data_IF_315890294600
#
_entry.id   IF_315890294600
#
_cell.length_a   1.000
_cell.length_b   1.000
_cell.length_c   1.000
_cell.angle_alpha   90.00
_cell.angle_beta   90.00
_cell.angle_gamma   90.00
#
_symmetry.space_group_name_H-M   'P 1'
#
loop_
_entity.id
_entity.type
_entity.pdbx_description
1 polymer ?
#
# COMPACT_ATOMS: atom_id res chain seq x y z
N UNK A 1 -0.57 24.45 15.78
CA UNK A 1 0.19 22.98 16.24
C UNK A 1 -0.18 21.79 15.12
N UNK A 2 1.08 21.29 14.73
CA UNK A 2 1.52 20.23 13.75
C UNK A 2 0.48 19.59 14.27
N UNK A 3 -0.52 18.58 13.31
CA UNK A 3 -1.00 17.67 13.21
C UNK A 3 -0.31 16.28 13.98
N UNK A 4 -0.52 15.05 14.54
CA UNK A 4 0.46 14.19 14.95
C UNK A 4 0.52 13.59 13.33
N UNK A 5 -0.27 12.97 12.67
CA UNK A 5 0.12 12.20 11.81
C UNK A 5 -0.62 11.94 10.39
N UNK A 6 -0.10 12.14 9.14
CA UNK A 6 -0.90 11.97 8.06
C UNK A 6 -0.74 10.29 7.41
N UNK A 7 -1.72 9.59 7.60
CA UNK A 7 -2.04 8.42 7.00
C UNK A 7 -2.24 8.92 5.21
N UNK A 8 -1.53 8.34 4.02
CA UNK A 8 -1.78 8.14 2.82
C UNK A 8 -2.30 6.85 2.38
N UNK A 9 -2.99 6.71 2.09
CA UNK A 9 -3.25 5.58 1.24
C UNK A 9 -3.53 5.52 -0.42
N UNK A 10 -2.52 4.61 -1.17
CA UNK A 10 -1.87 4.54 -2.30
C UNK A 10 -2.46 3.33 -2.22
N UNK A 11 -3.85 3.46 -3.87
CA UNK A 11 -4.80 2.91 -3.96
C UNK A 11 -4.24 1.92 -5.04
N UNK A 12 -5.18 0.48 -5.27
CA UNK A 12 -5.06 -0.34 -6.40
C UNK A 12 -5.24 0.33 -7.83
N UNK A 13 -5.33 -0.64 -8.57
CA UNK A 13 -5.19 -0.10 -10.06
C UNK A 13 -6.82 0.59 -10.38
N UNK A 14 -7.60 0.23 -9.80
CA UNK A 14 -9.07 0.31 -10.18
C UNK A 14 -9.38 2.62 -9.80
N UNK A 15 -8.40 2.74 -9.06
CA UNK A 15 -8.40 3.90 -8.34
C UNK A 15 -8.87 4.42 -7.26
N UNK A 16 -9.77 5.68 -6.87
CA UNK A 16 -9.96 5.74 -5.58
C UNK A 16 -11.49 5.29 -5.68
N UNK A 17 -11.62 4.31 -5.42
CA UNK A 17 -13.01 3.77 -5.63
C UNK A 17 -13.57 3.08 -4.34
N UNK A 18 -14.77 2.70 -3.97
CA UNK A 18 -15.44 2.34 -2.46
C UNK A 18 -14.52 1.49 -1.50
N UNK A 19 -14.07 0.49 -2.05
CA UNK A 19 -12.70 -0.04 -1.06
C UNK A 19 -11.71 0.78 -0.79
N UNK A 20 -11.40 2.24 -1.38
CA UNK A 20 -10.07 3.17 -0.93
C UNK A 20 -11.23 4.14 0.17
N UNK A 21 -11.92 4.61 -0.10
CA UNK A 21 -13.16 4.92 1.30
C UNK A 21 -13.22 4.50 2.13
N UNK A 22 -13.65 3.11 1.63
CA UNK A 22 -14.02 2.12 3.21
C UNK A 22 -12.38 2.02 4.20
N UNK A 23 -11.46 2.15 3.54
CA UNK A 23 -9.73 1.81 4.06
C UNK A 23 -9.66 3.37 4.81
N UNK A 24 -10.16 4.50 4.00
CA UNK A 24 -9.87 5.56 4.45
C UNK A 24 -10.49 5.78 5.66
N UNK A 25 -12.32 6.06 5.79
CA UNK A 25 -12.99 5.71 7.08
C UNK A 25 -12.70 5.08 8.13
N UNK A 26 -11.70 3.78 7.99
CA UNK A 26 -11.28 3.38 9.00
C UNK A 26 -10.17 3.72 9.76
N UNK A 27 -9.19 4.36 9.06
CA UNK A 27 -7.99 5.08 9.83
C UNK A 27 -7.86 6.56 10.14
N UNK A 28 -9.51 6.90 9.62
CA UNK A 28 -9.80 8.67 10.14
C UNK A 28 -10.05 8.56 11.83
N UNK A 29 -9.30 9.28 12.00
CA UNK A 29 -9.59 9.60 13.72
C UNK A 29 -8.86 10.78 14.19
N UNK A 30 -9.27 11.28 15.26
CA UNK A 30 -8.81 12.92 16.03
C UNK A 30 -7.19 12.99 15.66
N UNK A 31 -6.59 11.77 15.53
CA UNK A 31 -5.85 12.29 16.00
C UNK A 31 -4.46 11.92 14.60
N UNK A 32 -5.24 11.12 13.69
CA UNK A 32 -4.69 10.63 11.91
C UNK A 32 -5.51 11.21 10.84
N UNK A 33 -5.01 11.94 10.10
CA UNK A 33 -5.93 12.74 9.00
C UNK A 33 -5.14 11.75 8.09
N UNK A 34 -6.31 11.09 7.47
CA UNK A 34 -5.73 10.57 5.97
C UNK A 34 -6.40 10.98 4.82
N UNK A 35 -5.34 10.60 3.76
CA UNK A 35 -5.11 11.20 2.19
C UNK A 35 -5.49 9.70 1.53
N UNK A 36 -5.96 10.04 0.24
CA UNK A 36 -5.55 9.06 -0.79
C UNK A 36 -6.10 9.54 -2.25
N UNK A 37 -4.25 10.39 -2.65
CA UNK A 37 -4.21 10.67 -3.74
C UNK A 37 -4.50 10.18 -5.31
N UNK A 38 -5.39 10.46 -6.08
CA UNK A 38 -5.92 9.71 -7.11
C UNK A 38 -4.70 9.89 -8.26
N UNK A 39 -3.92 8.65 -8.14
CA UNK A 39 -2.94 8.40 -9.02
C UNK A 39 -3.26 8.20 -10.84
N UNK A 40 -4.59 7.61 -11.11
CA UNK A 40 -4.80 7.68 -12.64
C UNK A 40 -5.16 8.57 -13.57
N UNK A 41 -4.81 9.77 -12.99
CA UNK A 41 -5.46 10.87 -13.57
C UNK A 41 -6.85 10.83 -14.30
N UNK A 42 -7.40 10.01 -13.98
CA UNK A 42 -8.84 10.32 -14.36
C UNK A 42 -9.64 10.44 -13.06
N UNK A 43 -10.99 10.81 -13.65
CA UNK A 43 -11.89 11.78 -13.15
C UNK A 43 -12.58 10.61 -12.14
N UNK A 44 -12.41 9.39 -12.90
CA UNK A 44 -13.51 8.39 -12.61
C UNK A 44 -12.34 7.01 -12.27
N UNK A 45 -12.84 6.56 -10.97
CA UNK A 45 -12.54 4.76 -10.57
C UNK A 45 -12.99 3.95 -11.91
N UNK A 46 -11.88 3.25 -12.02
CA UNK A 46 -12.13 1.37 -12.95
C UNK A 46 -13.44 0.37 -12.10
N UNK A 47 -14.24 -0.03 -12.30
CA UNK A 47 -15.35 -0.60 -12.35
C UNK A 47 -14.32 -1.64 -12.07
N UNK A 48 -14.68 -3.16 -11.18
CA UNK A 48 -14.20 -4.13 -11.15
C UNK A 48 -14.17 -5.19 -12.22
N UNK A 49 -14.91 -4.67 -12.98
CA UNK A 49 -15.10 -5.76 -13.84
C UNK A 49 -14.20 -5.57 -15.28
N UNK A 50 -13.56 -3.87 -15.19
CA UNK A 50 -12.73 -3.80 -16.07
C UNK A 50 -11.26 -3.94 -15.76
N UNK A 51 -10.34 -4.61 -14.94
CA UNK A 51 -9.27 -5.14 -14.21
C UNK A 51 -8.22 -5.22 -15.29
N UNK A 52 -8.65 -5.70 -16.66
CA UNK A 52 -7.75 -5.52 -17.68
C UNK A 52 -7.24 -4.59 -18.43
N UNK A 53 -8.73 -3.28 -18.45
CA UNK A 53 -8.18 -1.69 -18.75
C UNK A 53 -7.33 -0.94 -17.98
N UNK A 54 -7.97 -1.62 -16.38
CA UNK A 54 -7.21 -0.73 -15.62
C UNK A 54 -5.81 -0.87 -15.25
N UNK A 55 -5.75 -2.03 -15.40
CA UNK A 55 -3.91 -2.12 -15.33
C UNK A 55 -3.19 -2.15 -16.71
N UNK A 56 -3.85 -2.12 -17.72
CA UNK A 56 -3.42 -1.56 -18.84
C UNK A 56 -3.18 0.10 -18.75
N UNK A 57 -4.20 0.56 -17.91
CA UNK A 57 -4.17 2.38 -17.88
C UNK A 57 -3.09 2.64 -16.83
N UNK A 58 -2.72 1.59 -16.02
CA UNK A 58 -1.92 2.00 -15.27
C UNK A 58 -0.33 1.78 -15.66
N UNK A 59 -0.15 0.40 -15.97
CA UNK A 59 1.02 0.26 -16.58
C UNK A 59 1.52 1.07 -17.40
N UNK A 60 0.45 1.71 -18.58
CA UNK A 60 1.09 2.56 -20.18
C UNK A 60 0.84 3.89 -19.25
N UNK A 61 -0.09 4.19 -19.25
CA UNK A 61 -0.20 5.70 -18.40
C UNK A 61 0.78 6.45 -17.49
N UNK A 62 0.32 5.72 -15.96
CA UNK A 62 1.28 5.98 -14.92
C UNK A 62 2.88 4.88 -14.81
N UNK A 63 2.54 3.94 -14.25
CA UNK A 63 4.20 2.88 -14.37
C UNK A 63 4.33 3.36 -12.68
N UNK A 64 5.31 2.74 -12.68
CA UNK A 64 5.36 2.67 -10.94
C UNK A 64 6.44 3.71 -10.70
N UNK A 65 7.05 4.64 -11.10
CA UNK A 65 8.22 5.36 -10.98
C UNK A 65 7.31 6.47 -10.89
N UNK A 66 6.64 6.90 -11.76
CA UNK A 66 5.33 8.18 -12.10
C UNK A 66 4.67 8.15 -11.05
N UNK A 67 4.15 6.73 -10.47
CA UNK A 67 3.27 6.49 -9.50
C UNK A 67 4.37 6.96 -8.15
N UNK A 68 5.77 6.83 -7.82
CA UNK A 68 6.19 6.86 -6.96
C UNK A 68 6.41 8.79 -7.17
N UNK A 69 6.89 9.41 -8.06
CA UNK A 69 7.15 10.65 -8.23
C UNK A 69 5.93 11.30 -7.86
N UNK A 70 4.88 10.96 -7.82
CA UNK A 70 3.60 11.40 -7.41
C UNK A 70 3.62 11.66 -6.05
N UNK A 71 3.21 9.97 -5.35
CA UNK A 71 3.65 10.35 -3.67
C UNK A 71 4.71 10.69 -3.28
N UNK A 72 5.65 11.39 -3.74
CA UNK A 72 6.88 11.93 -3.29
C UNK A 72 6.63 13.45 -3.09
N UNK A 73 5.88 13.73 -4.20
CA UNK A 73 5.36 15.32 -4.53
C UNK A 73 4.55 15.28 -3.11
N UNK A 74 3.08 14.50 -3.05
CA UNK A 74 2.25 15.11 -2.32
C UNK A 74 2.65 14.53 -1.18
N UNK A 75 3.55 14.00 -0.49
CA UNK A 75 4.12 14.12 0.67
C UNK A 75 5.13 15.18 0.97
N UNK A 76 5.84 15.33 0.20
CA UNK A 76 6.05 16.81 0.38
C UNK A 76 5.29 18.32 0.88
N UNK A 77 4.29 18.62 0.20
CA UNK A 77 3.16 19.12 0.73
C UNK A 77 3.24 18.92 2.14
N UNK A 78 2.68 17.44 2.59
CA UNK A 78 2.02 17.32 3.82
C UNK A 78 3.43 17.34 4.89
N UNK A 79 4.71 17.75 4.47
CA UNK A 79 5.94 17.61 5.37
C UNK A 79 5.74 18.61 6.59
N UNK A 80 5.17 19.84 5.65
CA UNK A 80 5.12 21.03 6.37
C UNK A 80 4.29 21.06 7.87
N UNK A 81 3.10 20.34 7.81
CA UNK A 81 1.72 20.20 8.16
C UNK A 81 1.78 18.85 9.38
N UNK A 82 2.84 18.24 9.26
CA UNK A 82 2.20 16.97 10.01
C UNK A 82 3.76 16.81 10.50
N UNK A 83 3.85 15.91 11.88
CA UNK A 83 4.96 15.18 12.31
C UNK A 83 5.37 13.92 12.33
N UNK A 84 4.49 13.14 11.53
CA UNK A 84 4.85 11.64 10.99
C UNK A 84 4.08 11.64 9.59
N UNK A 85 4.23 10.94 8.63
CA UNK A 85 3.72 10.78 7.62
C UNK A 85 4.22 9.12 7.52
N UNK A 86 2.72 8.45 7.35
CA UNK A 86 2.81 6.98 6.69
C UNK A 86 2.55 6.71 5.56
N UNK A 87 2.24 5.82 4.76
CA UNK A 87 1.85 4.55 4.09
C UNK A 87 0.69 3.48 3.54
N UNK A 88 0.01 3.37 3.58
CA UNK A 88 -0.81 2.36 3.47
C UNK A 88 -1.01 1.77 1.98
N UNK A 89 -0.15 0.84 1.30
CA UNK A 89 -0.45 0.89 -0.26
C UNK A 89 -0.95 -0.46 -0.26
N UNK A 90 -1.73 -0.91 -1.40
CA UNK A 90 -2.85 -1.97 -1.71
C UNK A 90 -2.62 -1.92 -3.80
N UNK A 91 -1.92 -3.47 -3.52
CA UNK A 91 -1.72 -4.07 -5.05
C UNK A 91 -0.36 -3.45 -5.59
N UNK A 92 -0.75 -2.59 -6.66
CA UNK A 92 -0.24 -1.52 -7.53
C UNK A 92 0.61 -0.42 -6.32
N UNK A 93 -0.42 0.41 -5.64
CA UNK A 93 -0.42 1.04 -4.55
C UNK A 93 0.81 0.63 -3.42
N UNK A 94 0.92 -0.94 -2.39
CA UNK A 94 2.14 -1.53 -2.49
C UNK A 94 3.29 -1.29 -2.70
N UNK A 95 3.23 -1.52 -3.96
CA UNK A 95 4.44 -1.90 -4.70
C UNK A 95 5.35 -0.06 -4.71
N UNK A 96 4.20 0.90 -5.44
CA UNK A 96 4.66 2.42 -4.88
C UNK A 96 4.94 2.43 -3.82
N UNK A 97 4.27 2.30 -3.02
CA UNK A 97 4.62 2.80 -1.53
C UNK A 97 6.38 2.02 -1.29
N UNK A 98 6.43 0.55 -1.29
CA UNK A 98 7.85 -0.01 -1.55
C UNK A 98 9.01 1.32 -2.09
N UNK A 99 8.34 1.29 -3.53
CA UNK A 99 9.58 2.27 -3.87
C UNK A 99 9.76 3.63 -3.45
N UNK A 100 8.69 4.13 -2.33
CA UNK A 100 8.99 5.62 -1.92
C UNK A 100 9.83 4.84 -0.18
N UNK A 101 10.13 4.13 -0.04
CA UNK A 101 10.72 2.96 1.48
C UNK A 101 11.94 3.84 1.79
N UNK A 102 12.68 4.64 1.13
CA UNK A 102 14.11 5.25 1.32
C UNK A 102 13.80 7.28 1.33
N UNK A 103 12.31 7.48 1.00
CA UNK A 103 12.41 8.67 1.12
C UNK A 103 12.63 9.16 2.82
N UNK A 104 13.62 9.72 3.26
CA UNK A 104 13.73 10.09 5.03
C UNK A 104 12.07 11.19 5.26
N UNK A 105 11.28 11.86 4.62
CA UNK A 105 10.14 11.75 5.03
C UNK A 105 9.01 10.85 5.20
N UNK A 106 9.22 9.93 5.32
CA UNK A 106 8.23 8.78 4.99
C UNK A 106 8.96 7.87 6.60
N UNK A 107 7.63 7.95 7.96
CA UNK A 107 8.07 7.32 9.26
C UNK A 107 7.85 5.38 8.85
N UNK A 108 6.60 5.29 7.98
CA UNK A 108 6.50 3.63 8.16
C UNK A 108 5.53 3.66 6.71
N UNK A 109 5.71 2.42 6.43
CA UNK A 109 5.15 2.09 4.98
C UNK A 109 4.43 0.63 5.29
N UNK A 110 2.99 0.46 5.32
CA UNK A 110 2.54 -0.50 5.21
C UNK A 110 2.31 -1.27 3.25
N UNK A 111 2.44 -2.20 3.34
CA UNK A 111 2.40 -2.89 1.63
C UNK A 111 1.54 -4.16 1.84
N UNK A 112 0.18 -3.97 1.09
CA UNK A 112 -0.66 -5.36 1.36
C UNK A 112 -0.48 -5.66 -0.48
N UNK A 113 -0.30 -7.10 -0.57
CA UNK A 113 -0.36 -7.90 -1.38
C UNK A 113 0.17 -6.90 -2.76
N UNK A 114 1.21 -6.97 -3.23
CA UNK A 114 2.27 -5.72 -3.34
C UNK A 114 2.75 -6.47 -4.37
N UNK A 115 2.18 -6.99 -5.57
CA UNK A 115 2.80 -8.17 -6.25
C UNK A 115 4.42 -7.99 -7.16
N UNK A 116 4.75 -6.68 -7.44
CA UNK A 116 5.19 -6.10 -8.27
C UNK A 116 6.66 -6.19 -7.44
N UNK A 117 6.74 -5.81 -5.75
CA UNK A 117 7.54 -5.60 -5.20
C UNK A 117 9.07 -6.97 -5.49
N UNK A 118 8.38 -7.97 -6.32
CA UNK A 118 9.09 -8.77 -6.82
C UNK A 118 10.30 -8.42 -7.49
N UNK A 119 10.31 -7.26 -8.54
CA UNK A 119 10.87 -6.74 -9.26
C UNK A 119 12.13 -5.89 -9.03
N UNK A 120 11.56 -5.42 -7.38
CA UNK A 120 12.11 -4.61 -6.71
C UNK A 120 13.12 -4.65 -5.58
N UNK A 121 13.21 -6.20 -5.17
CA UNK A 121 13.45 -6.70 -4.27
C UNK A 121 15.05 -6.15 -3.80
N UNK A 122 15.61 -5.47 -4.61
CA UNK A 122 16.82 -5.08 -4.28
C UNK A 122 17.12 -3.80 -3.62
N UNK A 123 16.09 -3.59 -3.37
CA UNK A 123 15.55 -2.12 -2.30
C UNK A 123 15.66 -2.24 -0.70
N UNK A 124 16.25 -1.16 0.03
CA UNK A 124 16.30 -1.84 1.52
C UNK A 124 15.70 -0.47 2.13
N UNK A 125 14.34 -0.90 3.04
CA UNK A 125 13.56 0.07 3.21
C UNK A 125 14.23 0.96 4.41
N UNK A 126 14.12 2.20 4.76
CA UNK A 126 15.05 2.86 5.31
C UNK A 126 13.96 3.69 6.56
N UNK A 127 12.41 3.08 6.48
CA UNK A 127 11.79 3.50 7.60
C UNK A 127 11.35 2.39 8.18
N UNK A 128 10.47 1.83 9.20
CA UNK A 128 9.73 0.81 9.57
C UNK A 128 8.57 0.87 8.48
N UNK A 129 8.87 -1.09 7.99
CA UNK A 129 8.01 -1.41 6.51
C UNK A 129 7.55 -2.56 7.46
N UNK A 130 5.92 -2.92 6.94
CA UNK A 130 5.39 -3.91 7.48
C UNK A 130 4.40 -4.62 6.42
N UNK A 131 4.77 -5.61 5.61
CA UNK A 131 4.26 -6.22 4.57
C UNK A 131 3.19 -7.50 4.47
N UNK A 132 2.09 -7.18 4.15
CA UNK A 132 1.02 -8.80 4.30
C UNK A 132 1.08 -8.90 2.64
N UNK A 133 1.49 -10.34 2.56
CA UNK A 133 1.25 -10.89 1.48
C UNK A 133 -0.27 -12.13 1.53
N UNK A 134 -0.73 -12.20 0.46
CA UNK A 134 -2.25 -13.14 0.05
C UNK A 134 -1.22 -14.73 0.30
N UNK A 135 -1.24 -15.96 0.66
CA UNK A 135 -1.03 -17.27 0.63
C UNK A 135 -0.47 -17.62 -0.87
N UNK A 136 -2.05 -17.58 -1.76
CA UNK A 136 -1.88 -17.30 -3.21
C UNK A 136 -1.41 -15.94 -4.39
N UNK A 137 -0.74 -16.51 -5.42
CA UNK A 137 -0.74 -15.00 -6.56
C UNK A 137 -0.73 -15.54 -7.34
N UNK A 138 -1.31 -15.57 -8.32
CA UNK A 138 -1.76 -16.58 -9.45
C UNK A 138 -0.40 -16.44 -10.22
N UNK A 139 0.83 -15.20 -10.86
CA UNK A 139 1.62 -14.98 -11.64
C UNK A 139 3.11 -14.98 -10.91
N UNK A 140 3.11 -15.62 -9.52
CA UNK A 140 4.44 -15.82 -8.88
C UNK A 140 4.49 -16.79 -7.33
N UNK A 141 5.45 -17.22 -7.23
CA UNK A 141 5.84 -17.84 -5.49
C UNK A 141 5.85 -16.48 -5.13
N UNK A 142 4.57 -16.08 -3.96
CA UNK A 142 4.70 -15.27 -2.77
C UNK A 142 5.85 -16.43 -1.43
N UNK A 143 6.19 -17.26 -0.97
CA UNK A 143 7.08 -17.52 -0.45
C UNK A 143 8.61 -17.84 -0.97
N UNK A 144 8.32 -17.36 -2.32
CA UNK A 144 10.31 -17.13 -2.85
C UNK A 144 10.08 -15.60 -2.93
N UNK A 145 8.86 -14.89 -2.57
CA UNK A 145 9.50 -13.30 -2.75
C UNK A 145 9.86 -12.74 -1.24
N UNK A 146 8.90 -13.84 -0.34
CA UNK A 146 9.48 -13.48 0.83
C UNK A 146 10.54 -14.24 1.47
N UNK A 147 11.03 -15.29 1.12
CA UNK A 147 12.82 -15.82 1.26
C UNK A 147 13.69 -14.35 1.14
N UNK A 148 13.44 -13.97 -0.35
CA UNK A 148 14.24 -13.18 -0.58
C UNK A 148 14.18 -12.12 -0.09
N UNK A 149 13.41 -11.43 0.66
CA UNK A 149 13.19 -10.16 0.99
C UNK A 149 13.97 -10.01 2.26
N UNK A 150 13.34 -11.56 2.96
CA UNK A 150 14.09 -11.79 4.69
C UNK A 150 15.59 -11.92 4.58
N UNK A 151 16.16 -12.56 3.41
CA UNK A 151 17.68 -12.58 2.67
C UNK A 151 18.46 -10.98 3.55
N UNK A 152 17.55 -10.09 3.06
CA UNK A 152 18.32 -8.87 3.20
C UNK A 152 18.62 -8.46 4.96
N UNK A 153 18.07 -8.98 5.76
CA UNK A 153 18.22 -9.33 7.34
C UNK A 153 17.83 -7.66 7.53
N UNK A 154 17.04 -6.80 7.06
CA UNK A 154 16.90 -5.95 7.61
C UNK A 154 15.60 -5.51 8.56
N UNK A 155 15.97 -5.16 10.13
CA UNK A 155 15.48 -5.14 11.13
C UNK A 155 14.31 -4.29 11.22
N UNK A 156 14.40 -3.60 9.94
CA UNK A 156 12.85 -2.38 9.51
C UNK A 156 11.79 -3.16 8.84
N UNK A 157 12.32 -4.22 8.10
CA UNK A 157 10.95 -4.69 7.38
C UNK A 157 10.25 -5.79 8.12
N UNK A 158 9.15 -5.78 8.61
CA UNK A 158 8.55 -6.69 8.90
C UNK A 158 7.59 -7.74 7.74
N UNK A 159 7.69 -9.10 7.80
CA UNK A 159 6.83 -9.82 6.63
C UNK A 159 5.71 -10.84 7.75
N UNK A 160 4.69 -10.25 6.65
CA UNK A 160 3.27 -11.71 7.05
C UNK A 160 2.97 -12.15 5.69
N UNK A 161 2.37 -13.21 6.23
CA UNK A 161 1.63 -13.83 5.24
C UNK A 161 0.15 -14.51 5.81
N UNK A 162 -1.00 -14.04 5.17
CA UNK A 162 -2.54 -14.24 5.30
C UNK A 162 -2.99 -15.59 3.91
N UNK A 163 -3.55 -16.27 4.67
CA UNK A 163 -4.71 -17.14 4.21
C UNK A 163 -5.75 -16.02 2.83
N UNK A 164 -5.18 -16.56 2.09
CA UNK A 164 -5.90 -15.86 0.80
C UNK A 164 -5.44 -14.82 -0.13
N UNK A 165 -6.34 -14.76 -1.37
CA UNK A 165 -5.67 -14.59 -3.13
C UNK A 165 -5.58 -13.02 -2.76
N UNK A 166 -4.70 -12.57 -3.91
CA UNK A 166 -4.56 -10.84 -4.29
C UNK A 166 -5.84 -10.49 -4.15
N UNK A 167 -5.63 -9.23 -3.61
CA UNK A 167 -7.32 -8.96 -3.18
C UNK A 167 -7.68 -9.04 -1.96
N UNK A 168 -7.29 -9.93 -1.13
CA UNK A 168 -8.49 -10.62 -0.19
C UNK A 168 -8.78 -9.21 0.74
N UNK A 169 -8.21 -8.42 0.88
CA UNK A 169 -8.97 -7.33 1.59
C UNK A 169 -9.96 -6.21 1.64
N UNK A 170 -10.41 -6.58 0.22
CA UNK A 170 -11.29 -5.49 -0.53
C UNK A 170 -12.57 -6.42 -0.35
N UNK A 171 -13.70 -5.54 0.40
CA UNK A 171 -14.76 -6.39 0.40
C UNK A 171 -16.16 -6.12 -0.34
N UNK A 172 -15.74 -5.64 -1.72
CA UNK A 172 -16.23 -5.32 -2.78
C UNK A 172 -16.07 -6.24 -3.93
N UNK A 173 -15.06 -7.46 -3.51
CA UNK A 173 -14.58 -8.61 -4.75
C UNK A 173 -15.12 -9.57 -4.31
N UNK A 174 -15.25 -11.21 -5.09
CA UNK A 174 -15.37 -12.23 -4.21
C UNK A 174 -13.94 -12.74 -3.79
N UNK A 175 -12.84 -12.59 -3.66
CA UNK A 175 -11.55 -12.76 -3.17
C UNK A 175 -11.78 -12.41 -1.88
N UNK A 176 -12.28 -11.31 -1.28
CA UNK A 176 -12.80 -10.88 -0.23
C UNK A 176 -12.67 -12.54 1.46
N UNK A 177 -11.80 -11.86 1.70
CA UNK A 177 -11.10 -12.49 3.27
C UNK A 177 -11.70 -12.35 4.25
N UNK A 178 -13.31 -11.99 4.69
CA UNK A 178 -12.67 -11.72 6.40
C UNK A 178 -12.09 -11.95 7.54
N UNK A 179 -11.89 -13.04 7.72
CA UNK A 179 -10.97 -14.05 8.43
C UNK A 179 -9.56 -12.73 8.26
N UNK A 180 -8.74 -13.09 7.53
CA UNK A 180 -7.38 -12.68 7.19
C UNK A 180 -7.71 -10.92 7.27
N UNK A 181 -8.74 -10.08 6.62
CA UNK A 181 -9.51 -8.99 6.85
C UNK A 181 -9.04 -8.65 8.28
N UNK A 182 -9.87 -8.85 9.01
CA UNK A 182 -9.72 -8.27 10.60
C UNK A 182 -8.05 -8.47 11.10
N UNK A 183 -7.89 -9.81 10.32
CA UNK A 183 -6.08 -10.16 11.18
C UNK A 183 -4.92 -9.40 10.56
N UNK A 184 -5.24 -9.17 9.53
CA UNK A 184 -4.26 -7.64 8.59
C UNK A 184 -4.81 -6.40 9.34
N UNK A 185 -6.17 -5.85 9.62
CA UNK A 185 -6.36 -5.11 10.11
C UNK A 185 -5.62 -4.54 11.57
N UNK A 186 -5.44 -5.69 12.46
CA UNK A 186 -5.10 -5.93 13.90
C UNK A 186 -3.77 -6.07 13.66
N UNK A 187 -2.80 -6.20 12.92
CA UNK A 187 -1.85 -6.25 12.58
C UNK A 187 -1.31 -4.83 11.89
N UNK A 188 -2.27 -3.80 11.18
CA UNK A 188 -1.65 -2.55 10.75
C UNK A 188 -2.19 -1.73 11.89
N UNK A 189 -3.26 -1.60 12.83
CA UNK A 189 -3.11 -1.06 13.81
C UNK A 189 -2.34 -1.20 14.94
N UNK A 190 -1.72 -2.39 15.17
CA UNK A 190 -0.27 -2.87 15.94
C UNK A 190 0.59 -2.20 15.43
N UNK A 191 0.72 -1.82 14.34
CA UNK A 191 1.84 -1.30 13.73
C UNK A 191 1.95 0.11 14.18
N UNK A 192 0.60 0.87 13.71
CA UNK A 192 0.53 2.27 13.73
C UNK A 192 0.73 2.93 15.52
N UNK A 193 0.52 1.63 16.21
CA UNK A 193 1.08 2.02 17.83
C UNK A 193 2.46 1.98 18.09
N UNK A 194 3.23 1.28 17.21
CA UNK A 194 4.92 1.33 17.62
C UNK A 194 5.45 2.40 17.64
#
# INVERSE_FOLDING_TARGET
MKKKVALVIVHEIYGVNDHMHHVTNYFTSSHIDVFCPNLLQSQHAFHYSDEEKAYEHFVNHIGFDYGKKQIEEFISHLSSSYTHIGLIGFSVGATVSWLCSNNPKIDFIIGCYGSRIRDYVHIKPTCATLLIFPEKEASFSVSSLIQTLQQQKNPLLEIKQLHGEHGFLNPYTEKYNRHSTKQAYNLIDSFLVK
#
